data_IF_249559265562
#
_entry.id   IF_249559265562
#
_cell.length_a   1.000
_cell.length_b   1.000
_cell.length_c   1.000
_cell.angle_alpha   90.00
_cell.angle_beta   90.00
_cell.angle_gamma   90.00
#
_symmetry.space_group_name_H-M   'P 1'
#
loop_
_entity.id
_entity.type
_entity.pdbx_description
1 polymer ?
#
# COMPACT_ATOMS: atom_id res chain seq x y z
N UNK A 1 17.36 -6.43 -32.84
CA UNK A 1 16.00 -6.20 -32.04
C UNK A 1 15.89 -6.05 -30.50
N UNK A 2 16.05 -4.72 -29.79
CA UNK A 2 16.26 -4.91 -28.94
C UNK A 2 14.54 -4.72 -28.05
N UNK A 3 14.56 -6.14 -27.42
CA UNK A 3 12.89 -5.91 -26.95
C UNK A 3 13.18 -5.09 -25.59
N UNK A 4 12.39 -3.92 -26.08
CA UNK A 4 12.25 -2.97 -24.65
C UNK A 4 11.87 -3.80 -23.33
N UNK A 5 12.26 -4.29 -22.65
CA UNK A 5 11.95 -4.49 -21.31
C UNK A 5 10.97 -2.99 -20.83
N UNK A 6 9.68 -3.12 -21.25
CA UNK A 6 8.95 -2.51 -20.03
C UNK A 6 9.65 -2.42 -18.38
N UNK A 7 9.99 -1.41 -18.10
CA UNK A 7 10.39 -1.19 -16.78
C UNK A 7 8.92 -1.15 -16.51
N UNK A 8 8.68 -1.87 -15.45
CA UNK A 8 7.43 -2.09 -14.50
C UNK A 8 7.74 -1.01 -14.07
N UNK A 9 6.97 0.20 -14.19
CA UNK A 9 7.16 1.01 -13.17
C UNK A 9 6.84 0.84 -11.80
N UNK A 10 7.83 0.87 -11.05
CA UNK A 10 6.87 0.59 -9.74
C UNK A 10 6.08 1.74 -9.00
N UNK A 11 4.52 0.97 -9.24
CA UNK A 11 3.09 1.24 -8.51
C UNK A 11 3.32 0.97 -7.36
N UNK A 12 3.60 2.69 -6.54
CA UNK A 12 3.58 2.58 -5.55
C UNK A 12 1.86 2.28 -5.12
N UNK A 13 1.62 1.46 -4.75
CA UNK A 13 0.13 1.05 -4.53
C UNK A 13 -0.43 2.07 -3.31
N UNK A 14 0.16 2.86 -2.62
CA UNK A 14 0.34 4.25 -1.72
C UNK A 14 0.05 5.52 -2.72
N UNK A 15 -1.12 5.75 -3.18
CA UNK A 15 -0.78 7.25 -3.91
C UNK A 15 -1.88 8.53 -3.66
N UNK A 16 -1.62 9.47 -4.03
CA UNK A 16 -2.41 11.07 -3.56
C UNK A 16 -3.70 11.08 -4.56
N UNK A 17 -4.99 10.45 -4.12
CA UNK A 17 -6.15 11.23 -4.95
C UNK A 17 -6.24 12.53 -4.48
N UNK A 18 -6.65 13.69 -5.05
CA UNK A 18 -7.21 15.30 -4.69
C UNK A 18 -8.65 15.03 -4.67
N UNK A 19 -9.24 15.37 -3.66
CA UNK A 19 -10.49 15.48 -3.63
C UNK A 19 -11.43 16.52 -3.85
N UNK A 20 -12.29 16.75 -3.77
CA UNK A 20 -13.70 17.75 -4.20
C UNK A 20 -13.27 19.58 -4.24
N UNK A 21 -12.32 19.35 -2.95
CA UNK A 21 -11.56 20.62 -1.97
C UNK A 21 -10.43 20.90 -2.70
N UNK A 22 -9.91 20.09 -3.81
CA UNK A 22 -8.45 20.35 -3.92
C UNK A 22 -7.04 19.64 -2.75
N UNK A 23 -7.87 18.86 -2.23
CA UNK A 23 -6.69 18.09 -1.24
C UNK A 23 -6.28 16.93 -1.23
N UNK A 24 -4.96 16.66 -1.52
CA UNK A 24 -4.38 15.52 -2.26
C UNK A 24 -4.60 15.02 -0.48
N UNK A 25 -5.53 13.62 -0.43
CA UNK A 25 -5.93 12.24 0.03
C UNK A 25 -4.96 10.87 0.39
N UNK A 26 -4.06 10.04 0.96
CA UNK A 26 -3.61 8.92 0.61
C UNK A 26 -4.69 7.85 0.10
N UNK A 27 -4.69 7.12 -0.65
CA UNK A 27 -5.34 6.22 -0.86
C UNK A 27 -4.39 4.80 -1.11
N UNK A 28 -5.05 3.80 -0.66
CA UNK A 28 -4.68 2.43 -1.25
C UNK A 28 -5.05 1.91 -2.46
N UNK A 29 -4.23 1.77 -3.81
CA UNK A 29 -4.66 1.25 -5.12
C UNK A 29 -4.41 -0.30 -5.17
N UNK A 30 -5.74 -0.76 -5.24
CA UNK A 30 -5.31 -2.24 -5.92
C UNK A 30 -4.04 -2.64 -6.64
N UNK A 31 -3.36 -3.23 -6.98
CA UNK A 31 -2.19 -4.03 -7.54
C UNK A 31 -2.83 -4.30 -8.61
N UNK A 32 -3.46 -5.32 -9.08
CA UNK A 32 -4.16 -6.68 -9.62
C UNK A 32 -5.24 -5.77 -10.53
N UNK A 33 -6.00 -4.90 -9.92
CA UNK A 33 -6.91 -3.99 -11.30
C UNK A 33 -6.94 -2.51 -11.55
N UNK A 34 -5.89 -1.75 -10.54
CA UNK A 34 -5.79 -0.32 -10.84
C UNK A 34 -6.86 0.47 -9.85
N UNK A 35 -7.77 0.13 -9.36
CA UNK A 35 -8.58 0.44 -9.00
C UNK A 35 -8.20 1.22 -7.30
N UNK A 36 -8.93 2.36 -6.62
CA UNK A 36 -9.14 2.24 -5.71
C UNK A 36 -9.79 1.50 -4.26
N UNK A 37 -9.29 1.65 -3.62
CA UNK A 37 -9.78 0.82 -2.26
C UNK A 37 -10.17 1.36 -1.30
N UNK A 38 -11.23 1.71 -1.13
CA UNK A 38 -12.09 2.97 -0.38
C UNK A 38 -12.16 2.78 1.27
N UNK A 39 -12.69 1.16 1.31
CA UNK A 39 -12.45 0.73 2.64
C UNK A 39 -11.75 -0.21 2.77
N UNK A 40 -10.83 -0.24 3.74
CA UNK A 40 -9.45 -1.18 3.94
C UNK A 40 -10.02 -2.42 4.50
N UNK A 41 -11.38 -2.66 4.92
CA UNK A 41 -11.61 -4.01 5.29
C UNK A 41 -12.05 -4.36 3.93
N UNK A 42 -11.99 -3.91 3.40
CA UNK A 42 -12.83 -4.91 1.73
C UNK A 42 -10.88 -4.74 0.55
N UNK A 43 -10.25 -4.84 1.32
CA UNK A 43 -8.68 -5.04 0.63
C UNK A 43 -8.10 -5.87 1.44
N UNK A 44 -7.06 -6.68 0.69
CA UNK A 44 -5.71 -7.67 1.76
C UNK A 44 -4.71 -6.86 1.24
N UNK A 45 -3.29 -7.31 2.12
CA UNK A 45 -2.27 -7.12 1.70
C UNK A 45 -1.74 -8.55 1.90
N UNK A 46 -0.97 -9.19 0.95
CA UNK A 46 -0.27 -10.19 0.50
C UNK A 46 0.95 -10.23 1.48
N UNK A 47 1.17 -11.52 2.17
CA UNK A 47 1.95 -11.64 2.53
C UNK A 47 3.05 -12.97 2.36
N UNK A 48 3.07 -13.62 1.61
CA UNK A 48 3.51 -14.71 0.99
C UNK A 48 3.40 -14.35 -0.46
N UNK A 49 4.78 -14.16 -1.44
CA UNK A 49 4.95 -14.50 -1.97
C UNK A 49 5.50 -15.84 -3.33
N UNK A 50 4.87 -16.37 -3.87
CA UNK A 50 5.52 -17.79 -3.88
C UNK A 50 7.52 -17.82 -4.40
N UNK A 51 8.04 -18.60 -3.65
CA UNK A 51 9.53 -18.93 -4.02
C UNK A 51 10.68 -17.89 -3.06
N UNK A 52 9.80 -17.23 -1.95
CA UNK A 52 10.45 -16.06 -1.14
C UNK A 52 11.34 -17.08 -0.66
N UNK A 53 12.77 -16.39 -0.69
CA UNK A 53 13.76 -17.17 0.29
C UNK A 53 13.42 -16.41 1.87
N UNK A 54 14.50 -17.46 3.02
CA UNK A 54 14.55 -16.56 4.67
C UNK A 54 15.55 -15.26 4.33
N UNK A 55 14.56 -14.19 5.08
CA UNK A 55 16.04 -12.87 4.89
C UNK A 55 15.60 -12.01 3.46
N UNK A 56 14.58 -12.32 2.21
CA UNK A 56 13.94 -11.94 1.34
C UNK A 56 13.32 -10.55 1.56
N UNK A 57 13.97 -9.42 1.33
CA UNK A 57 12.99 -8.61 1.36
C UNK A 57 11.51 -8.61 0.36
N UNK A 58 10.47 -8.36 0.84
CA UNK A 58 9.19 -8.58 -0.47
C UNK A 58 8.22 -7.19 -0.11
N UNK A 59 8.21 -6.81 -1.23
CA UNK A 59 7.48 -6.00 -1.70
C UNK A 59 6.13 -5.52 -0.91
N UNK A 60 5.42 -5.07 -0.51
CA UNK A 60 3.82 -5.36 -0.05
C UNK A 60 2.60 -5.30 -1.13
N UNK A 61 2.23 -6.35 -1.54
CA UNK A 61 1.20 -6.71 -2.76
C UNK A 61 -0.61 -6.04 -2.04
N UNK A 62 -1.36 -4.91 -2.52
CA UNK A 62 -2.57 -4.42 -2.30
C UNK A 62 -3.46 -5.35 -2.83
N UNK A 63 -4.45 -6.03 -2.82
CA UNK A 63 -5.55 -6.42 -3.27
C UNK A 63 -6.80 -6.15 -3.03
N UNK A 64 -8.15 -5.40 -3.60
CA UNK A 64 -9.10 -5.27 -3.20
C UNK A 64 -9.69 -7.03 -3.25
N UNK A 65 -10.65 -7.08 -2.60
CA UNK A 65 -11.65 -8.35 -2.41
C UNK A 65 -12.23 -9.17 -3.66
N UNK A 66 -12.44 -8.37 -4.50
CA UNK A 66 -12.99 -9.11 -5.97
C UNK A 66 -11.86 -9.48 -6.90
N UNK A 67 -10.63 -8.63 -6.47
CA UNK A 67 -9.25 -9.50 -7.32
C UNK A 67 -9.03 -10.65 -6.51
N UNK A 68 -8.52 -10.57 -4.95
CA UNK A 68 -8.11 -11.87 -4.44
C UNK A 68 -9.12 -12.66 -4.55
N UNK A 69 -10.26 -12.45 -4.07
CA UNK A 69 -11.59 -14.13 -4.40
C UNK A 69 -10.77 -14.49 -5.97
N UNK A 70 -10.46 -13.73 -6.70
CA UNK A 70 -10.64 -14.16 -8.28
C UNK A 70 -9.18 -15.14 -8.29
N UNK A 71 -8.31 -14.43 -7.68
CA UNK A 71 -6.75 -15.25 -7.54
C UNK A 71 -6.81 -16.35 -6.87
N UNK A 72 -7.59 -16.48 -5.65
CA UNK A 72 -7.92 -17.84 -4.95
C UNK A 72 -8.05 -18.86 -5.82
N UNK A 73 -9.27 -18.29 -6.46
CA UNK A 73 -9.98 -19.30 -7.38
C UNK A 73 -9.19 -19.94 -8.30
N UNK A 74 -8.37 -19.19 -8.83
CA UNK A 74 -7.56 -20.17 -9.65
C UNK A 74 -6.25 -20.14 -9.47
N UNK A 75 -5.63 -20.20 -8.47
CA UNK A 75 -4.45 -20.07 -7.99
C UNK A 75 -4.02 -20.56 -6.08
N UNK A 76 -5.13 -20.95 -5.46
CA UNK A 76 -5.55 -21.27 -4.34
C UNK A 76 -4.86 -20.39 -3.30
N UNK A 77 -5.60 -20.79 -1.76
CA UNK A 77 -5.18 -19.86 -0.97
C UNK A 77 -3.70 -19.31 -0.89
N UNK A 78 -3.83 -17.74 -0.73
CA UNK A 78 -2.49 -17.56 -0.36
C UNK A 78 -2.11 -16.67 1.43
N UNK A 79 -0.63 -16.59 1.82
CA UNK A 79 -1.27 -15.64 3.07
C UNK A 79 -0.92 -14.49 2.81
N UNK A 80 -2.28 -13.47 3.64
CA UNK A 80 -3.16 -12.54 3.35
C UNK A 80 -2.98 -12.03 4.43
N UNK A 81 -3.56 -10.92 5.31
CA UNK A 81 -3.74 -10.09 6.58
C UNK A 81 -4.60 -8.51 5.50
N UNK A 82 -5.83 -8.53 6.33
CA UNK A 82 -6.39 -7.09 6.11
C UNK A 82 -5.54 -5.54 6.22
N UNK A 83 -5.92 -5.39 5.24
CA UNK A 83 -5.39 -3.77 4.56
C UNK A 83 -5.43 -3.06 5.93
N UNK A 84 -6.61 -2.88 6.92
CA UNK A 84 -6.71 -2.20 8.32
C UNK A 84 -5.38 -3.11 9.48
N UNK A 85 -5.18 -4.38 9.49
CA UNK A 85 -3.95 -4.88 10.28
C UNK A 85 -2.99 -4.69 9.65
N UNK A 86 -2.48 -4.85 8.37
CA UNK A 86 -1.30 -4.09 7.68
C UNK A 86 -0.88 -2.88 8.15
N UNK A 87 -2.12 -1.44 7.89
CA UNK A 87 -1.58 -0.62 8.44
C UNK A 87 -1.11 -0.34 9.96
N UNK A 88 -1.90 -1.02 10.79
CA UNK A 88 -1.93 -1.18 12.43
C UNK A 88 -0.68 -1.35 12.69
N UNK A 89 -0.32 -2.92 12.30
CA UNK A 89 1.12 -3.40 12.67
C UNK A 89 2.28 -2.25 11.96
N UNK A 90 2.03 -2.00 10.82
CA UNK A 90 3.15 -0.36 10.42
C UNK A 90 3.33 0.68 11.23
N UNK A 91 2.16 1.03 11.97
CA UNK A 91 1.95 1.55 12.59
C UNK A 91 2.65 1.13 14.21
N UNK A 92 2.24 0.64 14.50
CA UNK A 92 2.89 0.21 15.78
C UNK A 92 4.63 0.04 15.66
N UNK A 93 4.96 -0.59 14.62
CA UNK A 93 6.35 -0.73 14.37
C UNK A 93 7.65 0.69 14.19
N UNK A 94 7.16 1.36 13.79
CA UNK A 94 7.27 2.93 13.52
C UNK A 94 7.73 3.47 14.96
N UNK A 95 8.67 3.53 15.31
CA UNK A 95 9.39 4.43 16.46
C UNK A 95 9.04 5.65 16.04
N UNK A 96 7.91 6.19 16.33
CA UNK A 96 7.39 7.69 16.51
C UNK A 96 8.09 8.17 17.98
N UNK A 97 8.91 8.83 17.91
CA UNK A 97 9.06 9.36 19.42
C UNK A 97 8.71 10.75 18.84
N UNK A 98 8.05 11.09 20.45
CA UNK A 98 7.25 12.45 20.89
C UNK A 98 8.28 13.46 20.48
N UNK A 99 9.10 13.28 19.91
CA UNK A 99 9.80 14.63 19.24
C UNK A 99 10.10 14.68 18.00
N UNK A 100 9.88 12.96 17.55
CA UNK A 100 9.81 12.69 15.93
C UNK A 100 8.51 13.51 15.74
N UNK A 101 7.35 13.09 16.25
CA UNK A 101 6.35 13.56 15.92
C UNK A 101 5.80 15.10 15.70
N UNK A 102 6.48 15.86 16.98
CA UNK A 102 7.22 17.54 17.00
C UNK A 102 6.96 17.86 16.14
N UNK A 103 8.18 17.17 15.59
CA UNK A 103 9.26 18.24 14.33
C UNK A 103 8.42 17.96 13.46
N UNK A 104 7.74 16.68 12.85
CA UNK A 104 6.86 16.58 11.72
C UNK A 104 5.87 17.89 11.57
N UNK A 105 4.86 17.56 12.90
CA UNK A 105 3.83 18.69 13.30
C UNK A 105 4.66 20.37 13.05
N UNK A 106 5.50 20.54 13.43
CA UNK A 106 6.17 21.52 13.26
C UNK A 106 6.28 21.87 11.74
N UNK A 107 7.31 20.75 10.98
CA UNK A 107 7.26 21.12 9.36
C UNK A 107 6.32 21.44 8.82
N UNK A 108 5.04 20.69 9.42
CA UNK A 108 3.50 20.61 8.30
C UNK A 108 3.01 21.83 8.37
N UNK A 109 3.05 22.34 10.00
CA UNK A 109 2.33 24.09 9.71
C UNK A 109 3.45 24.81 8.99
N UNK A 110 4.63 24.55 8.69
CA UNK A 110 5.59 25.49 7.94
C UNK A 110 5.26 25.88 6.48
N UNK A 111 4.81 24.55 6.20
CA UNK A 111 4.13 23.99 5.23
C UNK A 111 2.88 24.37 4.77
N UNK A 112 1.92 24.47 5.23
CA UNK A 112 0.95 25.18 5.01
C UNK A 112 0.72 26.72 5.42
N UNK A 113 1.47 27.46 5.51
CA UNK A 113 1.41 28.64 5.05
C UNK A 113 2.04 29.67 4.20
N UNK A 114 1.95 28.73 3.27
CA UNK A 114 2.30 29.03 1.51
C UNK A 114 0.55 28.30 1.05
#
# INVERSE_FOLDING_TARGET
MQSGKLSVALCMALIFQVDDQGHPRPKVRCDSCGGIIENYADGVALLDTPGTALGAITEPIFHCLGCEEKIQKTSGPRASMPIDHFMLYVLNNIQLTPKALETARQKMKATSDF
#
